data_IF_423346097953
#
_entry.id   IF_423346097953
#
_cell.length_a   1.000
_cell.length_b   1.000
_cell.length_c   1.000
_cell.angle_alpha   90.00
_cell.angle_beta   90.00
_cell.angle_gamma   90.00
#
_symmetry.space_group_name_H-M   'P 1'
#
loop_
_entity.id
_entity.type
_entity.pdbx_description
1 polymer ?
#
# COMPACT_ATOMS: atom_id res chain seq x y z
N UNK A 1 34.40 -13.81 -30.64
CA UNK A 1 33.05 -13.09 -30.90
C UNK A 1 32.23 -14.18 -29.38
N UNK A 2 31.95 -13.14 -28.73
CA UNK A 2 31.26 -13.52 -28.01
C UNK A 2 29.62 -13.16 -28.35
N UNK A 3 29.31 -14.58 -27.98
CA UNK A 3 27.66 -14.94 -28.35
C UNK A 3 26.63 -13.70 -26.83
N UNK A 4 26.00 -13.24 -27.80
CA UNK A 4 24.91 -12.59 -26.83
C UNK A 4 23.66 -13.57 -25.98
N UNK A 5 23.77 -13.45 -24.81
CA UNK A 5 23.31 -14.28 -23.73
C UNK A 5 21.94 -13.49 -23.89
N UNK A 6 20.99 -14.44 -24.86
CA UNK A 6 19.43 -14.17 -24.77
C UNK A 6 18.81 -14.01 -23.39
N UNK A 7 18.26 -12.98 -22.79
CA UNK A 7 17.87 -13.24 -21.32
C UNK A 7 16.46 -13.85 -21.50
N UNK A 8 15.94 -14.32 -22.59
CA UNK A 8 14.68 -15.32 -22.57
C UNK A 8 15.10 -16.58 -23.00
N UNK A 9 16.68 -16.54 -22.71
CA UNK A 9 16.43 -18.58 -23.06
C UNK A 9 15.41 -19.48 -21.99
N UNK A 10 14.52 -20.13 -22.67
CA UNK A 10 14.30 -20.88 -21.70
C UNK A 10 14.56 -22.29 -20.69
N UNK A 11 16.38 -22.39 -20.81
CA UNK A 11 16.74 -23.53 -20.15
C UNK A 11 17.40 -22.53 -19.00
N UNK A 12 17.19 -21.31 -18.24
CA UNK A 12 17.66 -20.90 -17.02
C UNK A 12 16.06 -21.41 -15.93
N UNK A 13 15.86 -22.64 -15.89
CA UNK A 13 15.26 -23.10 -14.49
C UNK A 13 16.03 -22.60 -12.89
N UNK A 14 15.55 -21.42 -12.76
CA UNK A 14 15.86 -20.96 -11.31
C UNK A 14 15.64 -22.18 -10.60
N UNK A 15 16.11 -22.71 -9.84
CA UNK A 15 16.04 -23.96 -8.88
C UNK A 15 15.20 -23.26 -7.73
N UNK A 16 13.59 -23.41 -7.92
CA UNK A 16 12.58 -23.25 -6.70
C UNK A 16 13.00 -23.76 -5.91
N UNK A 17 14.05 -22.97 -4.98
CA UNK A 17 14.57 -23.29 -3.66
C UNK A 17 13.48 -24.04 -2.57
N UNK A 18 13.14 -24.84 -2.09
CA UNK A 18 12.19 -25.55 -1.18
C UNK A 18 11.58 -24.98 -0.11
N UNK A 19 10.69 -23.88 -0.47
CA UNK A 19 9.92 -23.23 0.51
C UNK A 19 8.59 -24.80 0.45
N UNK A 20 7.95 -25.08 1.79
CA UNK A 20 6.92 -26.15 2.13
C UNK A 20 6.07 -25.58 0.81
N UNK A 21 5.27 -26.85 -0.01
CA UNK A 21 4.26 -25.76 -0.55
C UNK A 21 3.05 -24.99 -0.03
N UNK A 22 2.87 -25.77 1.31
CA UNK A 22 1.92 -24.90 2.21
C UNK A 22 2.27 -23.12 2.71
N UNK A 23 3.34 -23.39 2.72
CA UNK A 23 3.76 -21.84 3.05
C UNK A 23 4.75 -20.96 1.85
N UNK A 24 4.52 -21.20 0.90
CA UNK A 24 4.94 -20.58 -0.76
C UNK A 24 4.03 -20.13 -1.53
N UNK A 25 3.96 -19.03 -1.57
CA UNK A 25 3.56 -17.82 -2.41
C UNK A 25 3.48 -18.49 -3.92
N UNK A 26 4.44 -18.70 -4.08
CA UNK A 26 4.93 -19.03 -5.36
C UNK A 26 4.22 -20.16 -6.23
N UNK A 27 4.09 -21.12 -5.28
CA UNK A 27 2.87 -22.63 -5.46
C UNK A 27 1.99 -22.22 -5.82
N UNK A 28 1.36 -21.54 -4.26
CA UNK A 28 -0.12 -20.96 -4.66
C UNK A 28 -0.55 -20.12 -6.00
N UNK A 29 0.36 -19.80 -6.23
CA UNK A 29 0.03 -18.54 -7.58
C UNK A 29 0.46 -19.50 -8.50
N UNK A 30 1.00 -20.34 -8.75
CA UNK A 30 1.71 -21.46 -9.85
C UNK A 30 -0.08 -22.11 -9.98
N UNK A 31 -0.74 -22.79 -8.70
CA UNK A 31 -1.70 -23.43 -8.53
C UNK A 31 -3.01 -22.07 -8.90
N UNK A 32 -3.23 -21.35 -8.75
CA UNK A 32 -4.34 -20.35 -9.41
C UNK A 32 -4.03 -20.08 -10.76
N UNK A 33 -2.99 -19.91 -11.08
CA UNK A 33 -2.62 -19.17 -12.65
C UNK A 33 -2.74 -20.71 -13.96
N UNK A 34 -2.81 -22.07 -13.26
CA UNK A 34 -3.54 -23.26 -13.86
C UNK A 34 -5.13 -23.39 -13.68
N UNK A 35 -5.55 -23.13 -12.47
CA UNK A 35 -6.77 -23.01 -12.14
C UNK A 35 -7.77 -21.97 -13.19
N UNK A 36 -6.79 -21.13 -13.76
CA UNK A 36 -7.52 -19.98 -14.08
C UNK A 36 -7.87 -19.54 -15.60
N UNK A 37 -6.08 -20.17 -15.72
CA UNK A 37 -5.87 -19.96 -17.63
C UNK A 37 -5.44 -21.03 -18.35
N UNK A 38 -5.47 -22.12 -17.35
CA UNK A 38 -4.79 -23.62 -17.94
C UNK A 38 -3.31 -23.70 -17.96
N UNK A 39 -2.44 -22.87 -18.29
CA UNK A 39 -0.98 -22.78 -17.93
C UNK A 39 -0.49 -21.96 -16.60
N UNK A 40 0.70 -22.83 -16.83
CA UNK A 40 1.50 -22.51 -15.12
C UNK A 40 1.76 -21.04 -15.47
N UNK A 41 2.21 -20.52 -14.03
CA UNK A 41 2.23 -19.20 -13.92
C UNK A 41 3.70 -18.91 -14.56
N UNK A 42 4.77 -20.09 -14.78
CA UNK A 42 5.52 -19.67 -15.20
C UNK A 42 5.61 -19.04 -17.18
N UNK A 43 4.70 -19.59 -17.82
CA UNK A 43 4.50 -18.83 -19.37
C UNK A 43 3.89 -17.93 -19.03
N UNK A 44 3.17 -17.24 -18.37
CA UNK A 44 2.74 -15.76 -18.28
C UNK A 44 3.72 -14.55 -18.46
N UNK A 45 3.37 -13.52 -19.37
CA UNK A 45 4.63 -12.26 -19.30
C UNK A 45 3.50 -11.12 -19.37
N UNK A 46 4.26 -10.26 -18.43
CA UNK A 46 2.96 -8.62 -18.73
C UNK A 46 3.47 -8.60 -19.96
N UNK A 47 2.53 -8.16 -20.49
CA UNK A 47 2.42 -7.46 -21.88
C UNK A 47 1.45 -6.03 -22.38
N UNK A 48 2.12 -4.91 -22.11
CA UNK A 48 1.47 -3.41 -22.96
C UNK A 48 0.30 -3.75 -23.84
N UNK A 49 -0.91 -3.43 -23.42
CA UNK A 49 -1.67 -3.51 -24.75
C UNK A 49 -2.46 -4.22 -24.52
N UNK A 50 -1.90 -5.48 -23.99
CA UNK A 50 -3.26 -6.77 -24.40
C UNK A 50 -3.55 -7.46 -23.07
N UNK A 51 -2.29 -7.41 -21.93
CA UNK A 51 -2.34 -7.84 -20.48
C UNK A 51 -3.76 -7.06 -19.91
N UNK A 52 -4.79 -7.42 -19.03
CA UNK A 52 -5.91 -6.46 -18.75
C UNK A 52 -5.25 -5.40 -17.81
N UNK A 53 -5.38 -4.45 -18.07
CA UNK A 53 -5.47 -2.81 -17.24
C UNK A 53 -3.61 -2.36 -17.97
N UNK A 54 -3.18 -2.51 -19.24
CA UNK A 54 -1.96 -1.99 -19.45
C UNK A 54 -1.75 -1.22 -20.25
N UNK A 55 -2.90 -1.34 -20.74
CA UNK A 55 -2.89 0.58 -21.55
C UNK A 55 -2.98 1.77 -21.36
N UNK A 56 -2.23 2.89 -21.35
CA UNK A 56 -2.23 3.80 -21.23
C UNK A 56 -3.67 4.45 -20.79
N UNK A 57 -4.45 4.59 -21.87
CA UNK A 57 -6.07 4.59 -21.75
C UNK A 57 -6.38 4.33 -20.92
N UNK A 58 -6.54 2.93 -20.60
CA UNK A 58 -7.41 2.30 -19.49
C UNK A 58 -6.36 2.84 -18.83
N UNK A 59 -5.57 3.20 -17.84
CA UNK A 59 -5.04 3.80 -16.63
C UNK A 59 -5.77 5.47 -16.88
N UNK A 60 -5.23 6.06 -17.35
CA UNK A 60 -6.01 7.64 -17.82
C UNK A 60 -7.31 7.25 -17.51
N UNK A 61 -8.02 6.18 -18.11
CA UNK A 61 -9.60 6.20 -18.11
C UNK A 61 -9.99 6.05 -16.60
N UNK A 62 -9.28 4.93 -15.65
CA UNK A 62 -9.14 4.84 -14.50
C UNK A 62 -9.28 5.77 -13.22
N UNK A 63 -8.22 6.57 -13.43
CA UNK A 63 -7.90 7.81 -12.87
C UNK A 63 -8.95 9.22 -13.29
N UNK A 64 -10.03 9.22 -14.40
CA UNK A 64 -10.77 10.73 -14.67
C UNK A 64 -11.96 9.53 -13.97
N UNK A 65 -12.20 8.71 -13.99
CA UNK A 65 -13.07 7.54 -13.43
C UNK A 65 -13.20 7.53 -11.96
N UNK A 66 -12.27 7.55 -11.38
CA UNK A 66 -12.03 7.60 -9.86
C UNK A 66 -12.22 9.02 -9.29
N UNK A 67 -11.67 9.69 -9.95
CA UNK A 67 -11.89 11.35 -9.62
C UNK A 67 -13.23 11.55 -9.81
N UNK A 68 -14.00 11.29 -10.92
CA UNK A 68 -15.50 11.72 -10.91
C UNK A 68 -16.13 10.74 -9.77
N UNK A 69 -16.17 9.89 -9.71
CA UNK A 69 -16.50 8.56 -8.30
C UNK A 69 -16.33 9.64 -7.50
N UNK A 70 -15.47 9.98 -7.43
CA UNK A 70 -14.88 10.75 -5.79
C UNK A 70 -15.65 12.02 -5.71
N UNK A 71 -15.81 12.80 -6.86
CA UNK A 71 -16.29 14.44 -6.65
C UNK A 71 -17.82 14.01 -7.01
N UNK A 72 -18.47 13.62 -8.02
CA UNK A 72 -19.63 13.43 -8.53
C UNK A 72 -20.43 12.30 -7.16
N UNK A 73 -19.86 11.07 -5.97
CA UNK A 73 -20.21 10.29 -5.33
C UNK A 73 -20.68 11.62 -4.51
N UNK A 74 -19.36 12.64 -4.03
CA UNK A 74 -19.83 13.39 -2.81
C UNK A 74 -20.81 14.82 -3.69
N UNK A 75 -21.13 15.03 -4.26
CA UNK A 75 -22.28 15.71 -4.49
C UNK A 75 -23.59 15.21 -4.82
N UNK A 76 -23.55 13.34 -5.32
CA UNK A 76 -24.67 13.02 -5.11
C UNK A 76 -25.02 12.61 -3.32
N UNK A 77 -24.43 12.68 -2.65
CA UNK A 77 -24.50 12.17 -1.52
C UNK A 77 -24.81 13.25 -0.73
N UNK A 78 -24.58 14.56 -1.05
CA UNK A 78 -24.86 15.86 0.04
C UNK A 78 -26.61 15.77 -0.07
N UNK A 79 -26.99 14.93 -1.06
CA UNK A 79 -29.06 14.94 -1.17
C UNK A 79 -29.18 13.98 -0.47
N UNK A 80 -28.44 12.99 0.08
CA UNK A 80 -28.82 11.44 0.71
C UNK A 80 -29.00 11.91 2.45
N UNK A 81 -30.32 11.74 2.79
CA UNK A 81 -30.63 12.18 4.03
C UNK A 81 -29.54 11.57 5.44
N UNK A 82 -29.15 10.05 4.83
CA UNK A 82 -28.37 9.65 5.70
C UNK A 82 -27.15 8.49 5.31
N UNK A 83 -25.86 9.06 6.08
CA UNK A 83 -24.98 7.77 6.03
C UNK A 83 -25.31 6.26 5.48
N UNK A 84 -24.68 5.93 4.43
CA UNK A 84 -24.83 4.92 3.72
C UNK A 84 -24.20 3.43 5.01
N UNK A 85 -24.85 2.86 5.75
CA UNK A 85 -24.39 1.56 7.01
C UNK A 85 -23.54 0.92 5.79
N UNK A 86 -22.24 0.09 5.84
CA UNK A 86 -21.87 -0.91 5.14
C UNK A 86 -20.72 -1.16 6.04
N UNK A 87 -20.97 -1.20 7.26
CA UNK A 87 -20.01 -2.16 8.13
C UNK A 87 -19.36 -3.44 7.94
N UNK A 88 -20.30 -4.61 7.82
CA UNK A 88 -20.17 -5.65 7.06
C UNK A 88 -19.08 -5.85 5.80
N UNK A 89 -19.44 -4.70 4.83
CA UNK A 89 -18.32 -4.78 3.62
C UNK A 89 -17.01 -4.35 3.86
N UNK A 90 -17.18 -3.00 4.99
CA UNK A 90 -15.64 -2.32 5.50
C UNK A 90 -15.02 -3.45 5.93
N UNK A 91 -15.35 -4.04 7.24
CA UNK A 91 -14.66 -4.87 7.75
C UNK A 91 -13.92 -6.60 6.93
N UNK A 92 -15.23 -6.64 6.20
CA UNK A 92 -14.54 -7.99 5.06
C UNK A 92 -13.21 -6.73 3.72
N UNK A 93 -13.92 -5.52 3.50
CA UNK A 93 -12.73 -4.87 2.40
C UNK A 93 -11.20 -5.08 3.38
N UNK A 94 -11.28 -4.63 4.75
CA UNK A 94 -10.27 -4.07 5.17
C UNK A 94 -9.35 -5.50 4.92
N UNK A 95 -10.14 -6.80 6.16
CA UNK A 95 -9.31 -7.77 5.59
C UNK A 95 -9.18 -8.77 5.14
N UNK A 96 -9.44 -8.29 3.66
CA UNK A 96 -9.43 -8.91 2.58
C UNK A 96 -7.52 -7.63 1.91
N UNK A 97 -8.06 -6.70 2.19
CA UNK A 97 -6.65 -6.11 1.55
C UNK A 97 -5.10 -6.01 2.45
N UNK A 98 -5.91 -6.44 3.87
CA UNK A 98 -4.37 -7.02 5.12
C UNK A 98 -4.23 -8.01 4.31
N UNK A 99 -4.88 -9.14 4.10
CA UNK A 99 -4.50 -10.61 3.50
C UNK A 99 -4.09 -10.68 2.32
N UNK A 100 -4.33 -10.17 1.75
CA UNK A 100 -3.83 -10.22 0.37
C UNK A 100 -2.50 -8.97 -0.14
N UNK A 101 -2.25 -8.25 0.95
CA UNK A 101 -1.20 -7.65 1.21
C UNK A 101 -0.31 -8.14 1.71
N UNK A 102 -0.31 -8.60 3.02
CA UNK A 102 0.66 -10.13 3.40
C UNK A 102 1.05 -11.17 2.49
N UNK A 103 0.01 -11.52 1.31
CA UNK A 103 0.62 -12.43 0.90
C UNK A 103 1.35 -12.17 -0.12
N UNK A 104 1.17 -10.58 -0.82
CA UNK A 104 2.31 -10.10 -1.68
C UNK A 104 3.27 -10.13 -1.27
N UNK A 105 3.41 -9.53 0.12
CA UNK A 105 4.74 -9.13 1.03
C UNK A 105 6.07 -10.14 0.92
N UNK A 106 4.84 -11.70 1.69
CA UNK A 106 5.90 -12.68 1.06
C UNK A 106 6.12 -13.40 -0.19
N UNK A 107 5.51 -13.23 -0.78
CA UNK A 107 6.14 -13.44 -2.40
C UNK A 107 7.23 -12.88 -2.80
N UNK A 108 6.87 -11.46 -2.87
CA UNK A 108 8.08 -10.41 -3.08
C UNK A 108 9.62 -11.06 -2.43
N UNK A 109 9.22 -11.42 -0.96
CA UNK A 109 10.29 -12.03 0.01
C UNK A 109 10.94 -13.06 -0.68
N UNK A 110 9.69 -14.46 -0.76
CA UNK A 110 10.36 -15.59 -1.61
C UNK A 110 11.42 -15.03 -3.00
N UNK A 111 11.08 -14.04 -3.92
CA UNK A 111 11.82 -14.11 -4.86
C UNK A 111 12.55 -13.02 -4.36
N UNK A 112 13.05 -12.48 -3.72
CA UNK A 112 14.22 -11.32 -3.56
C UNK A 112 15.42 -11.95 -2.46
N UNK A 113 14.86 -12.25 -1.39
CA UNK A 113 15.40 -12.89 -0.50
C UNK A 113 16.78 -14.00 -1.03
N UNK A 114 16.59 -14.87 -1.74
CA UNK A 114 17.55 -15.74 -2.76
C UNK A 114 18.53 -14.80 -3.22
N UNK A 115 18.55 -13.95 -4.42
CA UNK A 115 18.66 -12.99 -4.94
C UNK A 115 19.70 -12.03 -4.19
N UNK A 116 19.19 -11.94 -3.04
CA UNK A 116 19.89 -10.88 -1.95
C UNK A 116 21.43 -11.43 -1.25
N UNK A 117 20.69 -12.99 -1.20
CA UNK A 117 21.86 -13.74 -0.12
C UNK A 117 22.91 -14.51 -0.97
N UNK A 118 22.74 -14.55 -2.44
CA UNK A 118 23.47 -14.72 -3.73
C UNK A 118 24.29 -13.91 -4.06
N UNK A 119 24.08 -13.09 -4.77
CA UNK A 119 24.31 -11.60 -4.91
C UNK A 119 24.83 -10.64 -4.36
N UNK A 120 24.12 -10.53 -3.52
CA UNK A 120 24.12 -9.17 -3.01
C UNK A 120 22.78 -8.20 -2.98
N UNK A 121 23.39 -6.85 -1.89
CA UNK A 121 21.78 -6.01 -2.41
C UNK A 121 21.87 -5.03 -3.56
N UNK A 122 22.98 -4.67 -3.88
CA UNK A 122 23.35 -4.16 -4.90
C UNK A 122 22.79 -4.21 -5.99
N UNK A 123 23.04 -5.56 -6.33
CA UNK A 123 22.38 -6.56 -7.16
C UNK A 123 20.53 -6.87 -7.74
N UNK A 124 20.24 -6.99 -6.52
CA UNK A 124 18.66 -6.72 -6.43
C UNK A 124 18.02 -5.74 -6.48
N UNK A 125 18.30 -4.62 -5.93
CA UNK A 125 18.30 -3.16 -6.40
C UNK A 125 18.32 -3.02 -7.96
N UNK A 126 19.45 -2.86 -8.58
CA UNK A 126 20.37 -2.27 -9.62
C UNK A 126 20.46 -3.35 -10.43
N UNK A 127 20.47 -4.57 -10.63
CA UNK A 127 20.85 -5.31 -11.73
C UNK A 127 19.84 -5.65 -12.66
N UNK A 128 20.33 -6.09 -14.28
CA UNK A 128 19.26 -6.32 -14.89
C UNK A 128 18.47 -7.41 -14.98
N UNK A 129 19.24 -8.45 -14.50
CA UNK A 129 18.88 -9.64 -14.10
C UNK A 129 18.17 -10.09 -12.38
N UNK A 130 17.78 -8.51 -11.76
CA UNK A 130 17.22 -8.75 -10.46
C UNK A 130 15.54 -8.26 -10.74
N UNK A 131 14.85 -7.83 -12.48
CA UNK A 131 13.57 -8.49 -12.86
C UNK A 131 13.45 -9.68 -13.57
N UNK A 132 12.98 -10.78 -12.76
CA UNK A 132 12.84 -11.75 -13.52
C UNK A 132 11.25 -12.38 -13.77
N UNK A 133 11.19 -12.83 -14.51
CA UNK A 133 9.60 -13.38 -14.50
C UNK A 133 8.61 -13.75 -13.17
N UNK A 134 9.24 -14.11 -12.47
CA UNK A 134 8.42 -14.45 -11.15
C UNK A 134 8.07 -13.15 -10.81
N UNK A 135 8.82 -12.52 -10.69
CA UNK A 135 9.16 -10.94 -10.15
C UNK A 135 7.82 -10.61 -10.72
N UNK A 136 8.12 -10.31 -12.31
CA UNK A 136 6.90 -9.45 -12.68
C UNK A 136 5.08 -10.02 -12.94
N UNK A 137 4.97 -11.02 -12.16
CA UNK A 137 4.16 -11.78 -11.73
C UNK A 137 3.51 -11.06 -10.50
N UNK A 138 4.13 -11.11 -9.62
CA UNK A 138 4.07 -10.43 -8.56
C UNK A 138 4.50 -8.94 -8.53
N UNK A 139 4.48 -8.17 -9.13
CA UNK A 139 4.57 -6.97 -9.10
C UNK A 139 3.31 -6.99 -10.40
N UNK A 140 3.12 -7.45 -10.97
CA UNK A 140 2.15 -7.07 -11.64
C UNK A 140 0.18 -7.39 -10.78
N UNK A 141 0.61 -8.46 -9.89
CA UNK A 141 -0.81 -8.50 -8.85
C UNK A 141 -0.53 -7.06 -8.02
N UNK A 142 0.66 -6.48 -7.04
CA UNK A 142 0.42 -5.59 -6.55
C UNK A 142 -0.19 -4.13 -7.24
N UNK A 143 -0.10 -4.33 -8.85
CA UNK A 143 0.12 -3.31 -9.51
C UNK A 143 -1.77 -3.48 -9.57
N UNK A 144 -2.03 -4.51 -9.92
CA UNK A 144 -4.15 -4.81 -9.56
C UNK A 144 -4.62 -4.63 -8.20
N UNK A 145 -4.09 -4.52 -6.82
CA UNK A 145 -4.17 -4.23 -5.65
C UNK A 145 -4.10 -2.64 -5.83
N UNK A 146 -3.76 -1.69 -6.35
CA UNK A 146 -4.06 -0.59 -6.48
C UNK A 146 -5.23 0.05 -6.78
N UNK A 147 -5.98 -0.66 -7.74
CA UNK A 147 -7.26 -1.04 -8.36
C UNK A 147 -8.04 -0.92 -7.23
N UNK A 148 -7.76 -2.25 -6.86
CA UNK A 148 -8.90 -2.48 -5.68
C UNK A 148 -9.01 -1.16 -4.32
N UNK A 149 -7.82 -1.13 -4.18
CA UNK A 149 -7.67 0.75 -3.49
C UNK A 149 -8.80 1.43 -3.46
N UNK A 150 -8.71 1.97 -4.79
CA UNK A 150 -9.95 2.98 -4.81
C UNK A 150 -11.43 2.59 -4.45
N UNK A 151 -11.67 1.24 -3.89
CA UNK A 151 -12.90 0.97 -2.98
C UNK A 151 -12.49 1.52 -1.47
N UNK A 152 -11.56 1.80 -0.94
CA UNK A 152 -11.19 2.84 0.35
C UNK A 152 -12.35 3.89 0.24
N UNK A 153 -11.64 4.80 -0.86
CA UNK A 153 -12.49 5.89 -1.02
C UNK A 153 -13.75 6.05 -1.50
N UNK A 154 -14.68 5.01 -2.49
CA UNK A 154 -15.93 4.23 -2.41
C UNK A 154 -16.46 4.13 -0.84
N UNK A 155 -15.71 3.56 -0.22
CA UNK A 155 -16.07 3.10 1.08
C UNK A 155 -16.28 4.86 1.92
N UNK A 156 -15.38 5.46 1.77
CA UNK A 156 -15.80 6.52 2.51
C UNK A 156 -16.62 7.79 2.00
N UNK A 157 -16.81 7.98 0.80
CA UNK A 157 -18.28 8.77 -0.15
C UNK A 157 -19.52 8.32 0.56
N UNK A 158 -19.54 7.12 0.22
CA UNK A 158 -20.85 6.88 0.96
C UNK A 158 -21.69 6.45 2.27
N UNK A 159 -19.90 6.81 3.48
CA UNK A 159 -20.58 7.02 4.67
C UNK A 159 -20.29 8.63 5.09
N UNK A 160 -20.22 9.22 3.69
CA UNK A 160 -20.35 10.51 4.00
C UNK A 160 -19.15 11.37 4.55
N UNK A 161 -18.50 10.68 4.56
CA UNK A 161 -16.68 11.11 5.10
C UNK A 161 -16.25 11.80 3.71
N UNK A 162 -15.51 13.06 3.75
CA UNK A 162 -15.39 13.84 3.24
C UNK A 162 -13.07 13.31 2.69
N UNK A 163 -12.85 12.31 1.62
CA UNK A 163 -11.69 11.62 1.55
C UNK A 163 -10.43 13.15 1.51
N UNK A 164 -9.71 13.10 2.26
CA UNK A 164 -8.77 14.62 2.43
C UNK A 164 -8.01 14.17 1.10
N UNK A 165 -7.50 15.74 0.54
CA UNK A 165 -6.87 15.63 -0.47
C UNK A 165 -5.48 14.55 -0.93
N UNK A 166 -4.65 14.61 0.21
CA UNK A 166 -4.06 13.21 0.28
C UNK A 166 -4.43 12.18 0.09
N UNK A 167 -5.57 11.77 0.22
CA UNK A 167 -5.99 10.27 -0.23
C UNK A 167 -6.31 10.25 -1.48
N UNK A 168 -7.25 11.47 -2.11
CA UNK A 168 -7.32 10.71 -3.80
C UNK A 168 -6.59 10.94 -4.31
N UNK A 169 -5.56 11.83 -4.05
CA UNK A 169 -4.42 11.95 -4.47
C UNK A 169 -2.98 10.93 -4.67
N UNK A 170 -3.42 10.62 -3.53
CA UNK A 170 -2.27 8.93 -3.63
C UNK A 170 -2.69 7.70 -4.04
N UNK A 171 -4.03 7.46 -3.92
CA UNK A 171 -4.23 6.77 -4.84
C UNK A 171 -4.65 6.36 -6.01
N UNK A 172 -5.00 7.63 -6.55
CA UNK A 172 -5.04 8.03 -8.35
C UNK A 172 -3.57 8.06 -8.93
N UNK A 173 -2.61 8.53 -8.23
CA UNK A 173 -1.02 8.94 -9.05
C UNK A 173 -0.34 7.69 -8.04
N UNK A 174 -0.24 6.75 -7.36
CA UNK A 174 0.36 5.47 -6.67
C UNK A 174 -0.22 4.04 -8.17
N UNK A 175 -1.24 4.32 -8.22
CA UNK A 175 -1.78 3.45 -9.49
C UNK A 175 -0.64 3.50 -11.36
N UNK A 176 -0.99 5.04 -11.16
CA UNK A 176 0.13 5.48 -11.78
C UNK A 176 1.36 5.35 -12.19
N UNK A 177 2.14 5.35 -10.86
CA UNK A 177 3.18 4.69 -10.61
C UNK A 177 3.72 3.86 -10.54
N UNK A 178 2.92 2.35 -9.98
CA UNK A 178 3.05 1.47 -10.32
C UNK A 178 2.79 0.80 -11.61
N UNK A 179 2.39 1.62 -12.43
CA UNK A 179 1.67 1.03 -14.07
C UNK A 179 3.23 1.67 -14.77
N UNK A 180 3.73 3.01 -14.36
CA UNK A 180 5.05 3.12 -15.30
C UNK A 180 5.90 2.49 -14.95
N UNK A 181 6.19 1.69 -13.29
CA UNK A 181 7.47 1.76 -13.11
C UNK A 181 7.18 0.06 -13.38
N UNK A 182 6.37 -0.88 -13.93
CA UNK A 182 6.03 -1.85 -14.92
C UNK A 182 6.57 -1.41 -15.90
N UNK A 183 5.77 -0.56 -17.08
CA UNK A 183 6.30 -0.54 -18.28
C UNK A 183 7.67 -0.38 -17.96
N UNK A 184 8.38 0.22 -17.21
CA UNK A 184 9.75 0.71 -17.34
C UNK A 184 10.63 -0.69 -16.73
N UNK A 185 10.08 -1.98 -15.78
CA UNK A 185 10.99 -3.28 -15.81
C UNK A 185 11.95 -2.39 -14.45
N UNK A 186 11.25 -1.58 -13.49
CA UNK A 186 12.46 -0.91 -12.85
C UNK A 186 12.43 -1.80 -11.44
N UNK A 187 13.83 -2.18 -11.40
CA UNK A 187 14.47 -3.32 -10.69
C UNK A 187 14.15 -3.11 -8.86
N UNK A 188 14.56 -1.44 -8.44
CA UNK A 188 14.54 -1.39 -7.28
C UNK A 188 12.66 -1.28 -6.53
N UNK A 189 11.60 -1.35 -7.48
CA UNK A 189 10.26 -1.45 -7.44
C UNK A 189 10.09 -2.76 -6.40
N UNK A 190 10.97 -3.36 -6.73
CA UNK A 190 10.51 -4.25 -5.25
C UNK A 190 10.05 -4.40 -4.32
N UNK A 191 11.57 -3.62 -3.66
CA UNK A 191 12.07 -3.16 -2.31
C UNK A 191 10.76 -2.46 -1.75
N UNK A 192 10.52 -1.17 -2.71
CA UNK A 192 9.62 -0.40 -2.33
C UNK A 192 8.19 -0.39 -2.22
N UNK A 193 7.71 -1.69 -3.03
CA UNK A 193 6.11 -2.58 -3.01
C UNK A 193 6.50 -3.30 -1.64
N UNK A 194 7.65 -3.83 -1.20
CA UNK A 194 7.54 -5.05 0.21
C UNK A 194 7.36 -4.08 1.09
N UNK A 195 8.14 -2.68 1.40
CA UNK A 195 7.75 -1.76 2.58
C UNK A 195 6.54 -1.29 2.32
N UNK A 196 5.94 -1.18 1.29
CA UNK A 196 4.77 -0.23 1.31
C UNK A 196 3.64 -1.46 1.56
N UNK A 197 3.58 -2.74 1.33
CA UNK A 197 3.17 -3.82 1.07
C UNK A 197 2.91 -4.08 2.87
N UNK A 198 4.19 -4.33 3.53
CA UNK A 198 4.19 -4.38 5.04
C UNK A 198 3.49 -3.45 5.87
N UNK A 199 3.93 -2.01 5.21
CA UNK A 199 2.64 -1.03 6.04
C UNK A 199 0.96 -0.84 5.90
N UNK A 200 1.34 -1.27 4.49
CA UNK A 200 -0.69 -1.83 4.25
C UNK A 200 -1.15 -2.61 5.08
N UNK A 201 -0.29 -3.98 5.70
CA UNK A 201 -0.88 -5.06 6.21
C UNK A 201 -1.18 -4.41 7.79
N UNK A 202 -0.07 -3.31 8.19
CA UNK A 202 -0.77 -2.78 9.51
C UNK A 202 -1.59 -1.91 9.62
N UNK A 203 -1.79 -0.98 8.24
CA UNK A 203 -2.81 -0.19 8.33
C UNK A 203 -3.97 -0.58 8.16
N UNK A 204 -3.86 -1.61 6.90
CA UNK A 204 -5.95 -1.88 6.70
C UNK A 204 -5.55 -2.92 8.50
N UNK A 205 -5.02 -3.48 8.69
CA UNK A 205 -5.18 -4.36 10.03
C UNK A 205 -5.69 -3.20 11.01
N UNK A 206 -5.58 -2.47 11.35
CA UNK A 206 -5.26 -0.77 12.05
C UNK A 206 -7.38 -0.42 11.82
N UNK A 207 -7.60 -0.53 10.69
CA UNK A 207 -9.17 0.38 9.82
C UNK A 207 -10.04 -1.04 10.33
N UNK A 208 -9.51 -2.75 10.44
CA UNK A 208 -10.41 -3.70 10.38
C UNK A 208 -10.56 -3.62 11.46
N UNK A 209 -9.95 -3.29 12.38
CA UNK A 209 -9.74 -3.09 14.55
C UNK A 209 -10.84 -2.37 14.65
N UNK A 210 -10.71 -0.82 14.01
CA UNK A 210 -11.15 -0.03 14.14
C UNK A 210 -13.12 0.14 14.08
N UNK A 211 -13.12 -0.37 12.72
CA UNK A 211 -14.54 -1.25 11.70
C UNK A 211 -14.93 -1.95 13.27
N UNK A 212 -14.32 -2.67 13.95
CA UNK A 212 -14.61 -3.65 15.10
C UNK A 212 -15.53 -3.02 16.15
N UNK A 213 -15.00 -1.81 15.95
CA UNK A 213 -15.34 -0.46 17.44
C UNK A 213 -14.29 -0.58 18.32
N UNK A 214 -13.15 -1.31 18.56
CA UNK A 214 -11.36 -1.00 18.68
C UNK A 214 -11.02 0.37 18.63
N UNK A 215 -10.65 0.85 20.00
CA UNK A 215 -10.04 1.70 19.85
C UNK A 215 -8.70 1.48 19.90
N UNK A 216 -7.42 2.07 19.33
CA UNK A 216 -6.46 1.69 19.00
C UNK A 216 -5.44 2.91 19.39
N UNK A 217 -4.18 2.83 20.69
CA UNK A 217 -3.63 4.24 20.71
C UNK A 217 -2.60 4.73 19.82
N UNK A 218 -2.23 3.34 19.12
CA UNK A 218 -0.84 3.19 17.81
C UNK A 218 -1.70 4.26 16.98
N UNK A 219 -2.30 5.33 16.78
CA UNK A 219 -2.56 5.50 15.64
C UNK A 219 -1.38 6.52 15.06
N UNK A 220 -0.84 7.20 16.13
CA UNK A 220 0.69 8.02 15.53
C UNK A 220 1.34 7.31 14.75
N UNK A 221 1.93 6.50 15.90
CA UNK A 221 2.88 5.44 15.12
C UNK A 221 2.28 4.96 13.79
N UNK A 222 1.44 4.32 13.16
CA UNK A 222 0.92 4.37 11.88
C UNK A 222 1.27 5.20 11.01
N UNK A 223 1.23 6.63 11.18
CA UNK A 223 1.32 7.38 10.46
C UNK A 223 2.83 7.92 10.29
N UNK A 224 3.67 7.51 11.54
CA UNK A 224 4.99 7.92 11.74
C UNK A 224 5.68 6.88 10.67
N UNK A 225 5.06 5.69 10.34
CA UNK A 225 5.63 4.05 10.09
C UNK A 225 5.39 4.89 8.32
N UNK A 226 4.31 5.11 8.07
CA UNK A 226 4.13 5.56 6.52
C UNK A 226 5.19 6.69 6.33
N UNK A 227 5.88 7.98 7.28
CA UNK A 227 6.68 8.85 7.11
C UNK A 227 8.10 8.08 6.60
N UNK A 228 8.26 7.44 7.90
CA UNK A 228 9.29 6.13 7.58
C UNK A 228 10.07 5.76 6.51
N UNK A 229 8.81 5.15 5.88
CA UNK A 229 8.67 4.35 4.26
C UNK A 229 9.17 5.61 3.43
N UNK A 230 8.24 6.60 3.94
CA UNK A 230 8.71 7.34 2.40
C UNK A 230 10.13 8.01 2.43
N UNK A 231 10.19 8.03 3.47
CA UNK A 231 12.14 8.55 3.54
C UNK A 231 12.96 7.31 2.63
N UNK A 232 12.75 6.25 3.53
CA UNK A 232 13.61 4.85 3.00
C UNK A 232 13.71 4.67 1.49
N UNK A 233 12.36 4.67 1.00
CA UNK A 233 11.49 4.38 -0.50
C UNK A 233 12.49 5.32 -1.62
N UNK A 234 12.06 7.30 -0.67
CA UNK A 234 13.42 8.21 -1.53
C UNK A 234 14.74 7.94 -1.78
N UNK A 235 15.19 7.27 -0.66
CA UNK A 235 16.72 7.22 -0.71
C UNK A 235 16.96 5.88 -1.39
N UNK A 236 16.31 5.45 -1.24
CA UNK A 236 16.31 4.46 -2.28
C UNK A 236 16.62 4.69 -3.86
N UNK A 237 15.04 5.09 -4.29
CA UNK A 237 14.92 5.60 -5.68
C UNK A 237 15.97 7.08 -6.44
N UNK A 238 16.47 7.98 -5.07
CA UNK A 238 17.28 8.84 -5.77
C UNK A 238 18.90 8.42 -5.84
N UNK A 239 18.86 7.14 -4.71
CA UNK A 239 20.49 6.49 -5.53
C UNK A 239 20.14 5.48 -6.65
N UNK A 240 19.41 4.75 -6.73
CA UNK A 240 19.42 4.17 -8.04
C UNK A 240 19.40 5.20 -9.39
N UNK A 241 18.73 6.32 -9.09
CA UNK A 241 19.08 7.45 -10.63
C UNK A 241 19.82 7.72 -10.22
N UNK A 242 20.72 7.88 -9.62
CA UNK A 242 22.20 9.05 -9.43
C UNK A 242 22.95 8.21 -10.09
N UNK A 243 23.11 6.76 -9.37
CA UNK A 243 23.96 5.65 -9.89
C UNK A 243 23.82 5.30 -11.71
N UNK A 244 22.12 5.50 -12.28
CA UNK A 244 22.28 5.44 -13.47
C UNK A 244 22.55 6.75 -14.27
N UNK A 245 22.13 7.59 -14.22
CA UNK A 245 22.93 9.14 -14.53
C UNK A 245 24.13 8.85 -14.49
N UNK A 246 24.91 8.59 -13.42
CA UNK A 246 26.60 8.90 -13.34
C UNK A 246 27.30 7.21 -14.52
N UNK A 247 26.61 6.64 -14.18
CA UNK A 247 26.75 5.62 -15.40
C UNK A 247 27.19 5.62 -16.96
N UNK A 248 25.87 6.67 -16.69
CA UNK A 248 26.08 7.39 -18.58
C UNK A 248 26.26 8.18 -18.72
N UNK A 249 26.86 9.28 -18.01
CA UNK A 249 27.66 10.45 -17.89
C UNK A 249 29.04 10.64 -18.54
N UNK A 250 28.95 11.52 -19.47
CA UNK A 250 30.07 11.37 -20.33
C UNK A 250 31.27 11.80 -19.04
N UNK A 251 31.50 12.83 -18.06
CA UNK A 251 32.40 13.10 -16.96
C UNK A 251 32.01 11.93 -15.92
N UNK A 252 33.07 11.58 -15.50
CA UNK A 252 33.37 10.06 -14.90
C UNK A 252 32.89 10.48 -13.28
N UNK A 253 32.17 10.33 -13.09
CA UNK A 253 31.72 10.61 -11.55
C UNK A 253 31.26 9.99 -10.51
N UNK A 254 31.68 9.76 -8.88
CA UNK A 254 31.55 8.40 -8.90
C UNK A 254 30.38 8.08 -8.69
N UNK A 255 30.43 6.33 -9.26
CA UNK A 255 29.45 5.46 -9.56
C UNK A 255 29.51 4.59 -8.75
N UNK A 256 28.73 3.47 -7.96
CA UNK A 256 28.59 2.25 -7.35
C UNK A 256 28.23 0.95 -8.23
N UNK A 257 28.86 0.34 -8.31
CA UNK A 257 28.89 -0.54 -9.18
C UNK A 257 28.46 -0.81 -10.26
N UNK A 258 27.35 -1.35 -10.76
CA UNK A 258 26.97 -1.48 -12.53
C UNK A 258 25.34 -0.34 -12.97
N UNK A 259 25.03 -0.30 -13.76
CA UNK A 259 23.86 0.49 -14.03
C UNK A 259 22.95 -0.08 -13.49
N UNK A 260 21.71 0.93 -13.21
CA UNK A 260 20.73 0.15 -12.96
C UNK A 260 19.34 0.15 -13.47
N UNK A 261 18.82 -0.45 -13.43
CA UNK A 261 17.63 -1.03 -14.37
C UNK A 261 16.56 -0.07 -14.45
N UNK A 262 16.04 0.50 -15.51
CA UNK A 262 14.77 1.22 -15.52
C UNK A 262 14.47 2.04 -16.70
N UNK A 263 13.55 2.71 -16.85
CA UNK A 263 13.58 3.74 -17.95
C UNK A 263 13.90 5.19 -16.75
N UNK A 264 14.34 6.24 -17.34
CA UNK A 264 14.25 7.64 -16.87
C UNK A 264 13.34 8.00 -16.62
N UNK A 265 12.36 8.08 -17.23
CA UNK A 265 10.62 7.95 -16.83
C UNK A 265 10.55 7.33 -16.01
N UNK A 266 10.03 6.48 -15.52
CA UNK A 266 9.41 5.51 -14.80
C UNK A 266 10.33 5.94 -13.35
N UNK A 267 11.65 6.37 -13.68
CA UNK A 267 12.62 6.69 -12.44
C UNK A 267 12.58 8.05 -11.88
N UNK A 268 11.66 9.13 -12.70
CA UNK A 268 11.27 10.45 -12.29
C UNK A 268 9.99 10.43 -12.13
N UNK A 269 9.33 9.56 -12.70
CA UNK A 269 7.76 9.24 -11.84
C UNK A 269 8.08 8.86 -10.39
N UNK A 270 8.99 8.28 -9.96
CA UNK A 270 9.02 7.72 -8.94
C UNK A 270 9.23 8.49 -7.70
N UNK A 271 10.70 9.21 -8.04
CA UNK A 271 11.44 10.32 -7.35
C UNK A 271 10.38 11.28 -7.42
N UNK A 272 9.49 11.69 -8.44
CA UNK A 272 8.76 13.26 -8.30
C UNK A 272 7.73 13.23 -7.14
N UNK A 273 6.66 11.59 -7.39
CA UNK A 273 5.64 11.26 -6.73
C UNK A 273 5.87 11.28 -5.59
N UNK A 274 7.14 10.20 -5.10
CA UNK A 274 7.01 9.72 -3.71
C UNK A 274 7.46 11.24 -2.59
N UNK A 275 8.42 12.09 -3.37
CA UNK A 275 8.52 13.30 -2.56
C UNK A 275 7.57 14.25 -2.54
N UNK A 276 6.62 14.17 -3.16
CA UNK A 276 5.19 14.79 -3.08
C UNK A 276 4.21 13.95 -1.81
N UNK A 277 4.50 12.86 -1.81
CA UNK A 277 3.42 11.77 -0.76
C UNK A 277 4.52 12.24 0.63
N UNK A 278 5.77 12.53 0.84
CA UNK A 278 6.52 12.42 1.98
C UNK A 278 5.96 13.87 2.69
N UNK A 279 5.56 14.79 1.40
CA UNK A 279 5.46 16.28 1.96
C UNK A 279 4.15 16.69 2.67
N UNK A 280 3.07 15.65 1.67
CA UNK A 280 1.74 15.41 2.33
C UNK A 280 1.76 15.24 3.49
N UNK A 281 2.34 13.72 3.52
CA UNK A 281 2.04 12.91 4.88
C UNK A 281 2.67 13.98 5.96
N UNK A 282 3.81 14.22 5.88
CA UNK A 282 4.58 15.46 6.90
C UNK A 282 3.73 16.35 7.33
N UNK A 283 2.87 17.27 6.29
CA UNK A 283 1.90 18.17 6.33
C UNK A 283 0.79 17.60 7.47
N UNK A 284 0.04 16.38 6.95
CA UNK A 284 -0.58 15.71 7.98
C UNK A 284 -0.73 15.18 8.80
N UNK A 285 0.97 14.78 9.37
CA UNK A 285 1.51 14.68 10.75
C UNK A 285 1.91 16.16 10.90
N UNK A 286 1.97 16.72 10.95
CA UNK A 286 2.33 18.26 11.52
C UNK A 286 0.77 18.85 11.80
N UNK A 287 -0.48 18.89 11.19
CA UNK A 287 -2.04 19.20 11.15
C UNK A 287 -2.24 18.45 12.08
N UNK A 288 -1.99 17.30 11.75
CA UNK A 288 -2.89 16.49 12.90
C UNK A 288 -2.24 16.02 14.26
N UNK A 289 -1.25 16.57 14.29
CA UNK A 289 -0.41 15.47 16.03
C UNK A 289 0.02 17.18 16.12
N UNK A 290 0.73 17.49 15.64
CA UNK A 290 1.51 18.87 16.33
C UNK A 290 0.83 20.11 16.40
N UNK A 291 -0.38 20.65 15.27
CA UNK A 291 -1.33 21.86 15.73
C UNK A 291 -2.68 21.25 15.92
N UNK A 292 -2.93 20.46 15.80
CA UNK A 292 -4.35 19.92 17.01
C UNK A 292 -4.20 20.35 18.54
N UNK A 293 -3.17 20.64 18.75
CA UNK A 293 -3.17 20.88 20.54
C UNK A 293 -3.55 22.44 20.72
N UNK A 294 -3.68 23.92 19.84
CA UNK A 294 -3.69 24.62 19.96
C UNK A 294 -5.39 25.39 19.85
N UNK A 295 -6.04 24.34 19.73
CA UNK A 295 -7.31 24.75 19.41
C UNK A 295 -8.96 24.06 20.14
N UNK A 296 -9.12 24.46 21.07
CA UNK A 296 -10.50 24.30 21.52
C UNK A 296 -10.80 22.61 22.64
N UNK A 297 -10.78 22.58 23.60
CA UNK A 297 -11.60 21.23 23.82
C UNK A 297 -12.63 20.69 23.86
N UNK A 298 -12.76 19.96 22.79
CA UNK A 298 -14.86 18.91 22.60
C UNK A 298 -13.34 17.12 22.70
N UNK A 299 -13.79 17.11 23.89
CA UNK A 299 -13.75 15.38 24.08
C UNK A 299 -13.01 14.04 24.22
N UNK A 300 -11.98 14.76 25.54
CA UNK A 300 -10.79 13.59 26.02
C UNK A 300 -11.49 14.38 27.79
N UNK A 301 -12.13 13.90 28.28
CA UNK A 301 -12.26 13.64 29.73
C UNK A 301 -11.48 12.68 30.18
N UNK A 302 -10.23 12.69 30.28
CA UNK A 302 -9.37 11.98 31.31
C UNK A 302 -10.79 11.57 32.70
N UNK A 303 -10.74 10.36 33.08
CA UNK A 303 -11.21 9.83 33.84
C UNK A 303 -9.96 9.85 35.44
N UNK A 304 -10.65 10.54 36.38
CA UNK A 304 -10.04 11.12 37.04
C UNK A 304 -10.22 9.70 38.25
N UNK A 305 -9.54 8.83 38.59
CA UNK A 305 -9.22 7.74 38.76
C UNK A 305 -10.05 8.12 40.24
N UNK A 306 -9.56 9.00 41.38
CA UNK A 306 -9.85 8.80 42.41
C UNK A 306 -11.23 9.34 43.09
N UNK A 307 -12.19 9.71 42.14
CA UNK A 307 -13.23 9.81 42.48
C UNK A 307 -13.87 8.60 42.84
N UNK A 308 -13.43 7.29 42.96
CA UNK A 308 -14.76 6.00 42.62
C UNK A 308 -13.71 4.94 44.64
N UNK A 309 -13.64 5.66 45.29
CA UNK A 309 -13.34 4.99 46.98
C UNK A 309 -14.04 5.94 47.51
N UNK A 310 -14.87 6.45 47.51
CA UNK A 310 -16.25 7.20 48.18
C UNK A 310 -17.61 6.67 48.59
N UNK A 311 -18.13 6.25 47.27
CA UNK A 311 -19.14 5.40 47.98
C UNK A 311 -19.45 3.70 47.63
N UNK A 312 -18.61 3.57 48.69
CA UNK A 312 -19.11 2.00 49.12
C UNK A 312 -19.07 1.89 50.93
N UNK A 313 -19.91 2.69 51.73
CA UNK A 313 -20.35 2.50 53.13
C UNK A 313 -21.64 2.86 53.18
N UNK A 314 -23.13 2.16 52.96
CA UNK A 314 -24.31 2.51 53.87
C UNK A 314 -25.01 1.03 53.37
N UNK A 315 -25.27 0.50 54.75
CA UNK A 315 -26.00 -0.81 55.03
C UNK A 315 -27.13 -0.32 54.60
N UNK A 316 -28.62 -1.28 54.12
CA UNK A 316 -30.07 -1.31 53.89
C UNK A 316 -30.77 -1.23 54.90
N UNK A 317 -31.87 0.02 54.71
CA UNK A 317 -32.80 -0.07 55.86
C UNK A 317 -34.00 0.69 55.49
N UNK A 318 -35.21 0.18 55.14
CA UNK A 318 -36.54 0.27 55.24
C UNK A 318 -37.56 0.86 54.23
N UNK A 319 -38.39 0.25 54.17
CA UNK A 319 -39.93 1.06 53.88
C UNK A 319 -40.13 2.33 53.73
N UNK A 320 -40.98 3.15 52.46
CA UNK A 320 -42.15 3.85 53.02
C UNK A 320 -42.97 4.10 51.68
N UNK A 321 -44.40 4.34 51.94
CA UNK A 321 -45.15 3.94 50.52
C UNK A 321 -45.55 5.56 49.70
N UNK A 322 -46.04 5.83 49.13
CA UNK A 322 -46.24 6.43 47.76
C UNK A 322 -47.54 7.55 47.89
N UNK A 323 -47.27 9.03 47.47
CA UNK A 323 -48.18 10.11 47.97
C UNK A 323 -47.97 10.52 46.55
N UNK A 324 -49.55 11.27 46.06
CA UNK A 324 -50.30 11.50 44.80
C UNK A 324 -50.02 12.66 44.38
N UNK A 325 -50.05 12.47 43.04
CA UNK A 325 -50.71 13.82 41.56
C UNK A 325 -51.74 14.80 42.19
N UNK A 326 -51.04 16.03 41.91
CA UNK A 326 -52.29 17.58 42.30
C UNK A 326 -51.40 18.36 41.17
N UNK A 327 -51.34 19.39 40.05
CA UNK A 327 -52.66 19.10 39.32
C UNK A 327 -52.73 18.99 37.74
#
# INVERSE_FOLDING_TARGET
MAEAVNPFSLSGTQHSQHWPSLVSPDWWLNKAFLATTGQPKSAWRWTPGTTMLSTQRGVLTGVVLYLAMVFGGQMVMKNVAKPIRLKRITQLHNLLLTTISGFLLLAFMEQCLPAWRDKGFFFTICGADSWTQPMEVVYYLNYLTKWLEFFDTVLLVLKKKKPEFLHYYHHSLTMVLCFEELLGRVSVAWIICSINLLVHVIMYYYYFMASCGKRMWWKEILTTLQIVQFVVDLGLCYFCLYTHITFHAVVPLPSVGADCRGTRLAAYYGCVLLSSYLLLFVQFFIKTYLKGEKGNHLGFRSIDYDSMKTKKSESPGKLEKPVKAEE
#
